data_IF_048971573448
#
_entry.id   IF_048971573448
#
_cell.length_a   1.000
_cell.length_b   1.000
_cell.length_c   1.000
_cell.angle_alpha   90.00
_cell.angle_beta   90.00
_cell.angle_gamma   90.00
#
_symmetry.space_group_name_H-M   'P 1'
#
loop_
_entity.id
_entity.type
_entity.pdbx_description
1 polymer ?
#
# COMPACT_ATOMS: atom_id res chain seq x y z
N UNK A 1 0.87 -7.27 0.72
CA UNK A 1 0.50 -6.27 0.38
C UNK A 1 1.32 -5.36 -0.13
N UNK A 2 0.45 -4.11 -1.08
CA UNK A 2 1.60 -3.25 -1.56
C UNK A 2 0.92 -1.95 -0.86
N UNK A 3 2.48 -1.56 -0.27
CA UNK A 3 2.25 -0.69 0.33
C UNK A 3 2.93 0.94 -0.68
N UNK A 4 1.40 1.91 -1.35
CA UNK A 4 2.10 3.01 -1.72
C UNK A 4 2.55 4.37 -0.87
N UNK A 5 3.40 5.32 -1.10
CA UNK A 5 3.16 6.34 -0.70
C UNK A 5 3.66 7.59 -1.58
N UNK A 6 1.93 8.19 -1.12
CA UNK A 6 1.73 9.44 -1.96
C UNK A 6 2.63 10.58 -2.37
N UNK A 7 2.90 11.61 -2.81
CA UNK A 7 3.75 12.69 -2.95
C UNK A 7 2.59 13.38 -1.65
N UNK A 8 1.84 13.39 -1.28
CA UNK A 8 1.14 14.14 -0.12
C UNK A 8 1.83 13.08 1.40
N UNK A 9 2.73 12.53 1.23
CA UNK A 9 3.27 11.21 2.31
C UNK A 9 2.10 10.33 3.15
N UNK A 10 1.20 10.08 2.17
CA UNK A 10 -0.05 9.52 2.94
C UNK A 10 0.58 8.15 2.48
N UNK A 11 0.54 6.90 3.94
CA UNK A 11 1.24 5.41 3.33
C UNK A 11 -0.05 4.78 3.55
N UNK A 12 -0.57 3.84 2.59
CA UNK A 12 -1.81 3.57 2.21
C UNK A 12 -1.20 1.86 1.84
N UNK A 13 -1.74 1.07 1.89
CA UNK A 13 -1.29 -0.71 1.39
C UNK A 13 -2.56 -0.89 0.35
N UNK A 14 -2.31 -2.01 -0.64
CA UNK A 14 -3.55 -2.48 -1.17
C UNK A 14 -2.87 -3.86 -1.48
N UNK A 15 -4.09 -4.62 -1.08
CA UNK A 15 -3.94 -6.22 -0.76
C UNK A 15 -4.08 -6.63 -2.48
N UNK A 16 -3.37 -7.67 -2.24
CA UNK A 16 -3.56 -8.98 -3.52
C UNK A 16 -5.12 -8.98 -3.82
N UNK A 17 -5.50 -8.67 -5.12
CA UNK A 17 -7.24 -8.83 -5.18
C UNK A 17 -7.89 -7.64 -5.42
N UNK A 18 -7.80 -6.63 -4.63
CA UNK A 18 -7.85 -5.21 -5.51
C UNK A 18 -7.73 -4.78 -6.89
N UNK A 19 -8.95 -4.16 -7.57
CA UNK A 19 -8.72 -3.54 -8.69
C UNK A 19 -7.95 -2.50 -8.90
N UNK A 20 -7.61 -2.07 -8.03
CA UNK A 20 -6.42 -0.87 -8.05
C UNK A 20 -5.10 -1.88 -7.46
N UNK A 21 -4.83 -2.68 -7.16
CA UNK A 21 -3.62 -3.23 -6.91
C UNK A 21 -2.95 -3.43 -8.32
N UNK A 22 -3.80 -3.74 -9.41
CA UNK A 22 -2.63 -3.65 -10.96
C UNK A 22 -2.62 -2.47 -11.39
N UNK A 23 -3.19 -1.51 -11.10
CA UNK A 23 -2.99 0.31 -11.04
C UNK A 23 -1.89 0.61 -10.37
N UNK A 24 -1.90 0.76 -9.07
CA UNK A 24 -1.00 1.00 -8.03
C UNK A 24 0.77 0.79 -8.46
N UNK A 25 1.02 1.38 -9.46
CA UNK A 25 2.62 1.03 -10.08
C UNK A 25 3.42 1.68 -9.23
N UNK A 26 4.21 0.41 -8.47
CA UNK A 26 5.13 0.85 -7.62
C UNK A 26 6.50 1.54 -8.29
N UNK A 27 6.73 2.87 -7.86
CA UNK A 27 7.68 3.33 -9.17
C UNK A 27 8.64 3.87 -8.41
N UNK A 28 9.24 4.04 -6.60
CA UNK A 28 10.37 4.80 -5.76
C UNK A 28 10.47 4.14 -4.53
N UNK A 29 11.64 4.33 -4.08
CA UNK A 29 12.05 3.78 -3.04
C UNK A 29 11.13 3.78 -1.41
N UNK A 30 10.07 4.64 -1.66
CA UNK A 30 9.16 4.91 -0.44
C UNK A 30 7.53 3.53 -0.11
N UNK A 31 8.27 2.22 -1.06
CA UNK A 31 7.25 1.77 -1.46
C UNK A 31 7.54 0.46 -1.01
N UNK A 32 6.95 -0.16 0.00
CA UNK A 32 7.43 -1.31 0.94
C UNK A 32 6.14 -2.43 0.51
N UNK A 33 6.75 -4.12 0.47
CA UNK A 33 6.08 -4.77 0.04
C UNK A 33 5.79 -5.65 1.64
N UNK A 34 4.60 -5.56 1.80
CA UNK A 34 4.32 -6.20 3.48
C UNK A 34 3.95 -8.00 3.13
N UNK A 35 4.40 -8.90 4.31
CA UNK A 35 4.09 -9.91 4.27
C UNK A 35 2.39 -10.24 4.31
N UNK A 36 1.79 -9.24 5.77
CA UNK A 36 0.39 -9.00 6.39
C UNK A 36 0.01 -8.02 6.44
N UNK A 37 -1.43 -7.66 6.17
CA UNK A 37 -2.16 -5.97 6.80
C UNK A 37 -1.76 -5.89 8.13
N UNK A 38 -1.60 -6.28 9.26
CA UNK A 38 -1.26 -6.61 10.56
C UNK A 38 0.51 -5.62 10.57
N UNK A 39 0.91 -6.31 9.75
CA UNK A 39 2.39 -5.85 9.88
C UNK A 39 2.38 -4.78 8.61
N UNK A 40 1.59 -4.35 7.75
CA UNK A 40 1.70 -2.89 7.06
C UNK A 40 0.78 -2.08 8.00
N UNK A 41 0.13 -2.33 8.80
CA UNK A 41 -0.65 -1.54 9.73
C UNK A 41 0.32 -1.25 10.98
N UNK A 42 1.32 -1.89 11.94
CA UNK A 42 1.91 -1.99 12.80
C UNK A 42 3.04 -1.49 11.95
N UNK A 43 3.13 -1.19 10.70
CA UNK A 43 4.04 0.22 9.90
C UNK A 43 3.81 1.61 9.77
N UNK A 44 2.31 1.62 10.38
CA UNK A 44 1.75 2.76 10.68
C UNK A 44 1.24 2.91 8.71
N UNK A 45 0.61 2.40 8.06
CA UNK A 45 -0.14 1.82 7.10
C UNK A 45 -1.35 2.02 7.00
N UNK A 46 -2.08 2.48 6.22
CA UNK A 46 -3.55 2.60 6.08
C UNK A 46 -4.06 1.82 4.96
N UNK A 47 -5.17 0.69 5.61
CA UNK A 47 -5.35 -0.01 3.85
C UNK A 47 -6.14 1.22 2.89
N UNK A 48 -5.85 1.09 1.59
CA UNK A 48 -6.16 1.73 0.42
C UNK A 48 -7.79 1.50 0.54
N UNK A 49 -8.45 2.80 0.77
CA UNK A 49 -10.03 2.58 0.89
C UNK A 49 -10.27 2.65 -0.75
N UNK A 50 -10.23 1.35 -1.43
CA UNK A 50 -10.59 1.09 -2.51
C UNK A 50 -11.80 0.20 -2.72
N UNK A 51 -13.10 0.78 -3.03
CA UNK A 51 -14.35 0.04 -2.70
C UNK A 51 -14.92 -0.20 -4.69
#
# INVERSE_FOLDING_TARGET
MKGNVNRKGEKTFHVPGSRDYARVIITGAVERMFCSEAEATAAGWRPAAGK
#
